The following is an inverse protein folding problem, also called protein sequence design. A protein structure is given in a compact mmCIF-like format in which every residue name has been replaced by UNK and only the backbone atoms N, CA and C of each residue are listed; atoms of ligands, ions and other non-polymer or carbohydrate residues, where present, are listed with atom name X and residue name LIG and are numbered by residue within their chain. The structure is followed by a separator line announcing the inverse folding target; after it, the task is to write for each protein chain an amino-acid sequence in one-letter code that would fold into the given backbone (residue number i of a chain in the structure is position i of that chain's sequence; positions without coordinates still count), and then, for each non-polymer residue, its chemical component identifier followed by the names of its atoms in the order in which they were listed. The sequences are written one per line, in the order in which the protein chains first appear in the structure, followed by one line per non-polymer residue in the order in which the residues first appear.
data_IF_906061501074
#
_entry.id   IF_906061501074
#
_cell.length_a   1.000
_cell.length_b   1.000
_cell.length_c   1.000
_cell.angle_alpha   90.00
_cell.angle_beta   90.00
_cell.angle_gamma   90.00
#
_symmetry.space_group_name_H-M   'P 1'
#
loop_
_entity.id
_entity.type
_entity.pdbx_description
1 polymer ?
#
# COMPACT_ATOMS: atom_id res chain seq x y z
N UNK A 1 16.88 4.88 3.08
CA UNK A 1 16.58 4.74 4.43
C UNK A 1 16.49 5.06 5.17
N UNK A 2 18.09 5.76 5.57
CA UNK A 2 18.66 6.37 6.55
C UNK A 2 18.44 7.72 7.38
N UNK A 3 17.44 8.77 6.02
CA UNK A 3 17.14 9.66 6.64
C UNK A 3 16.12 9.76 7.63
N UNK A 4 14.86 8.71 7.61
CA UNK A 4 13.96 8.56 8.27
C UNK A 4 14.26 8.03 9.69
N UNK A 5 15.54 6.64 9.28
CA UNK A 5 16.47 6.47 10.85
C UNK A 5 16.24 7.62 11.27
N UNK A 6 17.36 8.70 10.58
CA UNK A 6 17.83 9.75 11.43
C UNK A 6 16.63 10.49 12.33
N UNK A 7 15.54 10.72 11.63
CA UNK A 7 14.41 11.45 12.28
C UNK A 7 13.76 10.15 13.38
N UNK A 8 13.93 9.21 13.07
CA UNK A 8 13.02 8.68 14.49
C UNK A 8 14.29 8.50 15.54
N UNK A 9 15.40 8.31 15.44
CA UNK A 9 16.55 8.36 16.42
C UNK A 9 16.79 9.63 16.73
N UNK A 10 16.11 10.74 16.57
CA UNK A 10 16.03 12.25 16.62
C UNK A 10 15.13 12.89 18.22
N UNK A 11 15.60 12.30 19.30
CA UNK A 11 15.00 12.65 20.40
C UNK A 11 14.30 14.17 20.54
N UNK A 12 14.35 15.49 19.62
CA UNK A 12 13.96 16.65 19.92
C UNK A 12 12.12 16.02 18.89
N UNK A 13 12.46 15.42 17.95
CA UNK A 13 11.49 14.65 17.26
C UNK A 13 10.10 13.62 17.88
N UNK A 14 11.24 12.56 18.19
CA UNK A 14 10.34 11.45 19.03
C UNK A 14 11.07 11.54 20.26
N UNK A 15 10.53 12.38 21.12
CA UNK A 15 10.95 12.00 22.36
C UNK A 15 11.04 10.50 23.43
N UNK A 16 12.07 9.87 23.70
CA UNK A 16 11.91 9.13 24.62
C UNK A 16 11.44 9.15 25.95
N UNK A 17 11.84 9.94 26.67
CA UNK A 17 11.53 10.64 28.25
C UNK A 17 10.28 10.76 28.08
N UNK A 18 9.49 10.50 29.57
CA UNK A 18 8.40 10.53 30.02
C UNK A 18 7.79 11.74 30.65
N UNK A 19 7.23 13.24 30.52
CA UNK A 19 6.72 14.46 30.51
C UNK A 19 7.65 14.92 29.35
N UNK A 20 8.26 14.93 28.31
CA UNK A 20 8.62 15.37 27.30
C UNK A 20 7.80 15.63 26.26
N UNK A 21 6.90 16.86 25.69
CA UNK A 21 5.68 16.96 24.84
C UNK A 21 6.83 16.80 23.66
N UNK A 22 6.17 16.33 22.54
CA UNK A 22 6.17 16.58 20.63
C UNK A 22 6.81 17.93 20.27
N UNK A 23 7.28 17.92 19.41
CA UNK A 23 7.61 19.84 18.99
C UNK A 23 5.88 19.65 17.66
N UNK A 24 5.93 21.00 18.14
CA UNK A 24 4.69 21.53 16.69
C UNK A 24 5.14 21.30 15.87
N UNK A 25 5.98 21.15 14.86
CA UNK A 25 6.11 20.17 13.36
C UNK A 25 5.95 18.51 13.78
N UNK A 26 5.55 17.93 14.73
CA UNK A 26 5.58 16.76 14.99
C UNK A 26 4.81 16.13 13.17
N UNK A 27 3.40 16.67 13.57
CA UNK A 27 2.89 16.06 12.49
C UNK A 27 3.49 16.22 10.98
N UNK A 28 4.18 17.29 10.80
CA UNK A 28 4.68 17.66 9.27
C UNK A 28 5.56 17.02 9.22
N UNK A 29 6.52 16.28 10.20
CA UNK A 29 7.93 14.85 9.94
C UNK A 29 6.89 14.17 9.86
N UNK A 30 6.19 12.95 10.63
CA UNK A 30 5.44 12.22 10.48
C UNK A 30 4.75 12.26 8.78
N UNK A 31 4.02 12.54 8.46
CA UNK A 31 3.77 12.88 7.38
C UNK A 31 4.45 12.63 6.47
N UNK A 32 6.05 13.31 6.33
CA UNK A 32 6.95 13.51 5.42
C UNK A 32 7.07 11.49 5.33
N UNK A 33 7.68 11.56 6.84
CA UNK A 33 8.15 9.45 6.78
C UNK A 33 7.32 8.91 6.52
N UNK A 34 5.63 9.13 6.53
CA UNK A 34 5.05 7.83 5.94
C UNK A 34 5.14 7.60 4.79
N UNK A 35 4.88 9.72 4.03
CA UNK A 35 4.84 9.58 2.20
C UNK A 35 6.26 8.57 1.97
N UNK A 36 7.47 8.84 2.55
CA UNK A 36 8.68 7.97 1.72
C UNK A 36 9.03 7.08 2.20
N UNK A 37 7.91 6.57 3.06
CA UNK A 37 7.74 4.79 3.17
C UNK A 37 6.60 3.95 2.34
N UNK A 38 5.43 4.78 1.86
CA UNK A 38 4.83 4.74 0.84
C UNK A 38 5.70 4.41 -0.91
N UNK A 39 6.27 5.26 -0.40
CA UNK A 39 7.24 5.29 -2.10
C UNK A 39 8.48 3.88 -2.09
N UNK A 40 8.65 3.55 -0.77
CA UNK A 40 9.48 2.20 -1.05
C UNK A 40 8.34 1.23 -1.22
N UNK A 41 7.19 1.00 -0.58
CA UNK A 41 6.52 0.61 -1.03
C UNK A 41 6.04 0.07 -2.37
N UNK A 42 5.42 1.14 -2.95
CA UNK A 42 5.44 1.18 -4.51
C UNK A 42 6.66 0.68 -5.30
N UNK A 43 7.71 0.77 -4.76
CA UNK A 43 8.61 0.69 -5.68
C UNK A 43 9.14 -0.92 -5.19
N UNK A 44 8.88 -1.43 -4.32
CA UNK A 44 8.81 -2.93 -4.27
C UNK A 44 7.72 -3.88 -4.53
N UNK A 45 6.47 -3.13 -5.08
CA UNK A 45 5.17 -3.47 -5.75
C UNK A 45 5.92 -3.78 -7.34
N UNK A 46 6.24 -2.73 -7.99
CA UNK A 46 6.73 -2.47 -9.22
C UNK A 46 7.76 -3.25 -9.93
N UNK A 47 8.82 -2.72 -8.79
CA UNK A 47 10.10 -4.00 -9.34
C UNK A 47 10.59 -4.92 -9.24
N UNK A 48 9.97 -5.17 -7.54
CA UNK A 48 10.70 -6.51 -6.62
C UNK A 48 9.62 -7.34 -6.54
N UNK A 49 8.20 -6.88 -7.00
CA UNK A 49 7.55 -8.12 -6.35
C UNK A 49 7.39 -9.58 -7.17
N UNK A 50 8.34 -9.91 -8.05
CA UNK A 50 8.66 -11.16 -8.35
C UNK A 50 9.59 -11.57 -7.79
N UNK A 51 10.24 -11.12 -6.92
CA UNK A 51 11.32 -11.55 -5.87
C UNK A 51 10.22 -11.76 -5.06
N UNK A 52 9.81 -10.74 -4.17
CA UNK A 52 8.93 -10.99 -3.26
C UNK A 52 7.99 -12.45 -3.17
N UNK A 53 7.30 -12.63 -4.06
CA UNK A 53 6.41 -13.70 -4.59
C UNK A 53 7.45 -15.07 -4.63
N UNK A 54 8.78 -14.77 -5.49
CA UNK A 54 9.25 -15.90 -5.60
C UNK A 54 10.22 -16.51 -3.93
N UNK A 55 10.04 -15.99 -3.06
CA UNK A 55 10.22 -15.96 -1.55
C UNK A 55 8.90 -16.38 -0.42
N UNK A 56 7.82 -16.26 -1.15
CA UNK A 56 6.58 -16.94 -0.76
C UNK A 56 6.36 -15.29 0.47
N UNK A 57 6.63 -13.83 0.10
CA UNK A 57 6.57 -13.12 0.69
C UNK A 57 5.64 -12.24 1.32
N UNK A 58 4.58 -12.35 -0.29
CA UNK A 58 3.65 -11.73 -0.94
C UNK A 58 2.33 -11.52 0.38
N UNK A 59 1.85 -12.12 1.09
CA UNK A 59 0.96 -12.36 1.96
C UNK A 59 1.46 -11.32 3.43
N UNK A 60 2.94 -11.54 3.65
CA UNK A 60 3.18 -10.51 4.82
C UNK A 60 3.49 -8.65 4.14
N UNK A 61 3.83 -8.45 2.94
CA UNK A 61 4.25 -7.39 2.42
C UNK A 61 2.44 -7.04 2.11
N UNK A 62 1.50 -7.87 1.74
CA UNK A 62 -0.12 -7.22 1.74
C UNK A 62 -0.80 -7.02 3.09
N UNK A 63 -0.20 -7.80 3.99
CA UNK A 63 -0.94 -7.29 5.28
C UNK A 63 -0.21 -6.00 6.10
N UNK A 64 0.89 -6.39 5.78
CA UNK A 64 1.72 -5.09 6.21
C UNK A 64 1.12 -3.76 4.78
N UNK A 65 1.31 -3.44 3.72
CA UNK A 65 0.31 -2.34 3.75
C UNK A 65 -0.95 -2.32 3.60
N UNK A 66 -1.62 -3.08 3.53
CA UNK A 66 -2.91 -2.96 3.75
C UNK A 66 -2.93 -2.00 5.16
N UNK A 67 -2.33 -2.39 6.33
CA UNK A 67 -2.46 -2.00 7.60
C UNK A 67 -1.85 -0.46 7.67
N UNK A 68 -0.88 -0.24 7.03
CA UNK A 68 -0.05 1.05 6.37
C UNK A 68 -1.22 2.36 5.88
N UNK A 69 -2.11 1.45 4.82
CA UNK A 69 -3.36 2.29 4.21
C UNK A 69 -4.54 2.68 5.39
N UNK A 70 -4.68 1.52 6.14
CA UNK A 70 -5.43 2.53 6.70
C UNK A 70 -5.34 3.20 8.04
N UNK A 71 -4.00 2.73 8.25
CA UNK A 71 -3.31 4.13 9.20
C UNK A 71 -3.07 5.57 8.74
N UNK A 72 -2.75 5.41 7.59
CA UNK A 72 -2.87 7.24 6.76
C UNK A 72 -3.99 7.19 6.50
N UNK A 73 -4.98 6.44 5.81
CA UNK A 73 -6.33 7.13 6.03
C UNK A 73 -7.06 7.43 7.13
N UNK A 74 -7.14 6.79 8.41
CA UNK A 74 -7.46 7.22 9.43
C UNK A 74 -7.34 8.37 9.82
N UNK A 75 -5.65 8.57 10.31
CA UNK A 75 -4.96 10.04 10.51
C UNK A 75 -5.09 10.89 9.38
N UNK A 76 -5.70 10.66 8.10
CA UNK A 76 -5.49 11.75 6.85
C UNK A 76 -3.56 12.22 7.02
N UNK A 77 -3.08 11.37 6.95
CA UNK A 77 -1.86 11.39 6.90
C UNK A 77 -1.03 11.70 5.47
N UNK A 78 -1.29 11.21 4.28
CA UNK A 78 -1.13 11.19 3.38
C UNK A 78 -2.26 11.47 2.44
N UNK A 79 -2.31 12.86 1.56
CA UNK A 79 -2.86 13.03 0.44
C UNK A 79 -3.17 12.08 -0.39
N UNK A 80 -4.85 12.04 -0.66
CA UNK A 80 -5.19 11.01 -1.78
C UNK A 80 -4.67 11.47 -3.07
N UNK A 81 -4.04 12.30 -3.26
CA UNK A 81 -3.08 12.28 -4.97
C UNK A 81 -2.04 11.64 -4.94
N UNK A 82 -1.17 11.69 -3.87
CA UNK A 82 0.52 10.80 -3.39
C UNK A 82 -0.13 9.12 -3.36
N UNK A 83 -1.11 8.79 -3.24
CA UNK A 83 -1.55 7.13 -3.24
C UNK A 83 -2.09 6.89 -4.52
N UNK A 84 -2.42 8.11 -5.32
CA UNK A 84 -2.85 7.69 -6.75
C UNK A 84 -2.26 6.36 -7.68
N UNK A 85 -0.83 6.54 -7.43
CA UNK A 85 0.62 5.80 -8.18
C UNK A 85 -0.32 3.63 -8.12
N UNK A 86 -0.17 3.43 -6.62
CA UNK A 86 -1.00 2.24 -6.22
C UNK A 86 -2.58 2.22 -6.16
N UNK A 87 -3.29 3.13 -6.36
CA UNK A 87 -5.13 3.14 -6.06
C UNK A 87 -5.19 1.52 -6.32
N UNK A 88 -5.13 1.54 -7.75
CA UNK A 88 -6.21 -0.21 -7.94
C UNK A 88 -5.85 -1.60 -6.79
N UNK A 89 -4.51 -1.09 -6.44
CA UNK A 89 -3.98 -2.41 -5.33
C UNK A 89 -4.48 -1.81 -3.84
N UNK A 90 -4.60 -0.79 -3.59
CA UNK A 90 -5.43 -0.50 -2.45
C UNK A 90 -6.83 -1.03 -2.59
N UNK A 91 -7.29 -0.47 -3.41
CA UNK A 91 -8.97 -0.70 -3.95
C UNK A 91 -8.94 -2.52 -3.51
N UNK A 92 -8.07 -3.28 -4.18
CA UNK A 92 -8.02 -4.71 -3.56
C UNK A 92 -7.45 -4.90 -2.76
N UNK A 93 -7.10 -4.42 -1.64
CA UNK A 93 -6.70 -4.76 -0.63
C UNK A 93 -7.71 -4.46 0.39
N UNK A 94 -8.47 -3.65 0.22
CA UNK A 94 -9.24 -2.95 1.48
C UNK A 94 -10.78 -3.31 0.86
N UNK A 95 -11.20 -3.63 -0.40
CA UNK A 95 -12.27 -4.18 -0.59
C UNK A 95 -12.76 -5.56 0.35
N UNK A 96 -11.98 -6.27 0.59
CA UNK A 96 -11.98 -7.48 1.12
C UNK A 96 -13.26 -7.61 1.78
N UNK A 97 -14.24 -6.44 2.54
CA UNK A 97 -14.82 -6.80 3.49
C UNK A 97 -16.33 -6.02 3.40
N UNK A 98 -16.64 -5.63 1.83
CA UNK A 98 -17.82 -5.19 1.58
C UNK A 98 -18.38 -6.51 0.50
N UNK A 99 -19.51 -7.42 1.03
CA UNK A 99 -19.95 -8.31 0.58
C UNK A 99 -19.74 -8.94 -0.92
N UNK A 100 -19.05 -9.89 -1.19
CA UNK A 100 -19.22 -10.71 -2.43
C UNK A 100 -20.31 -12.18 -1.67
N UNK A 101 -21.51 -11.69 -1.88
CA UNK A 101 -22.56 -13.41 -2.43
C UNK A 101 -22.92 -13.46 -3.89
N UNK A 102 -22.11 -14.50 -3.77
CA UNK A 102 -22.50 -15.46 -5.23
C UNK A 102 -20.97 -15.08 -6.31
N UNK A 103 -20.64 -16.13 -6.29
CA UNK A 103 -20.20 -17.15 -7.22
C UNK A 103 -21.03 -17.13 -8.58
N UNK A 104 -20.92 -16.55 -9.45
CA UNK A 104 -20.63 -16.77 -11.09
C UNK A 104 -21.01 -15.62 -11.60
N UNK A 105 -19.98 -15.37 -12.65
CA UNK A 105 -19.91 -14.95 -14.07
C UNK A 105 -17.78 -14.62 -14.15
N UNK A 106 -17.56 -15.84 -14.50
CA UNK A 106 -16.32 -15.60 -15.12
C UNK A 106 -16.50 -16.66 -16.45
N UNK A 107 -16.85 -16.65 -16.97
CA UNK A 107 -17.34 -17.49 -18.55
C UNK A 107 -15.94 -17.18 -19.41
N UNK A 108 -14.91 -17.79 -19.86
CA UNK A 108 -13.83 -17.80 -20.70
C UNK A 108 -14.36 -17.21 -21.99
N UNK A 109 -14.19 -16.01 -22.42
CA UNK A 109 -14.11 -15.98 -23.82
C UNK A 109 -13.14 -16.73 -24.47
N UNK A 110 -13.29 -18.07 -24.99
CA UNK A 110 -12.45 -18.95 -26.43
C UNK A 110 -12.58 -17.81 -27.31
N UNK A 111 -11.20 -17.50 -27.89
CA UNK A 111 -11.15 -17.20 -29.11
C UNK A 111 -10.82 -18.59 -30.34
N UNK A 112 -11.63 -18.77 -30.83
CA UNK A 112 -11.78 -19.28 -31.92
C UNK A 112 -12.32 -19.21 -32.94
N UNK A 113 -12.17 -18.83 -34.29
CA UNK A 113 -12.59 -17.70 -35.64
C UNK A 113 -13.99 -18.83 -36.33
N UNK A 114 -14.26 -18.24 -37.89
CA UNK A 114 -16.23 -18.21 -38.52
C UNK A 114 -15.76 -19.60 -39.14
N UNK A 115 -16.21 -20.65 -38.77
CA UNK A 115 -16.48 -21.84 -39.88
C UNK A 115 -17.82 -20.87 -39.98
N UNK A 116 -17.37 -20.63 -41.67
CA UNK A 116 -18.95 -20.71 -42.61
C UNK A 116 -18.49 -21.92 -43.00
N UNK A 117 -20.00 -22.80 -43.77
CA UNK A 117 -19.76 -24.42 -44.09
C UNK A 117 -20.31 -23.78 -45.35
N UNK A 118 -19.87 -23.39 -46.34
CA UNK A 118 -20.35 -24.02 -48.06
C UNK A 118 -21.04 -25.20 -48.55
N UNK A 119 -22.23 -25.01 -48.97
CA UNK A 119 -22.56 -25.79 -49.77
C UNK A 119 -22.43 -27.09 -48.96
#
# INVERSE_FOLDING_TARGET
MTWVQDQLDDEALFPSKIGVPFPKNFLQIAKTILKRLFRVYAHIYHQHFGEVVSLGEEAHLNTSFKHFIYFVQEFELIEKKELAPLQELIDRLTSINTALPNSKAMEPKSLDGPQKFES
#
